data_IF_978568145683
#
_entry.id   IF_978568145683
#
_cell.length_a   1.000
_cell.length_b   1.000
_cell.length_c   1.000
_cell.angle_alpha   90.00
_cell.angle_beta   90.00
_cell.angle_gamma   90.00
#
_symmetry.space_group_name_H-M   'P 1'
#
loop_
_entity.id
_entity.type
_entity.pdbx_description
1 polymer ?
#
# COMPACT_ATOMS: atom_id res chain seq x y z
N UNK A 1 -18.52 15.92 10.85
CA UNK A 1 -17.60 14.72 10.76
C UNK A 1 -16.78 14.64 11.07
N UNK A 2 -16.09 13.24 11.83
CA UNK A 2 -14.37 13.30 11.82
C UNK A 2 -14.05 13.05 10.91
N UNK A 3 -12.81 13.87 11.06
CA UNK A 3 -11.51 13.68 9.92
C UNK A 3 -10.95 12.55 9.69
N UNK A 4 -11.05 11.07 8.66
CA UNK A 4 -10.04 10.49 9.08
C UNK A 4 -8.59 10.52 8.76
N UNK A 5 -8.51 10.33 9.97
CA UNK A 5 -7.08 10.81 11.02
C UNK A 5 -5.98 8.74 10.72
N UNK A 6 -4.68 9.08 9.69
CA UNK A 6 -4.37 7.89 10.13
C UNK A 6 -2.52 7.62 9.86
N UNK A 7 -1.69 6.69 10.56
CA UNK A 7 -0.78 6.91 10.48
C UNK A 7 -0.10 6.63 9.00
N UNK A 8 1.21 7.06 8.54
CA UNK A 8 1.74 6.04 7.05
C UNK A 8 2.72 5.40 7.69
N UNK A 9 2.55 4.34 7.16
CA UNK A 9 3.71 3.15 7.16
C UNK A 9 4.24 2.80 5.61
N UNK A 10 5.57 3.19 5.26
CA UNK A 10 6.06 3.48 3.48
C UNK A 10 6.05 2.01 3.43
N UNK A 11 5.61 1.62 2.17
CA UNK A 11 5.72 0.19 1.63
C UNK A 11 4.53 -0.64 2.14
N UNK A 12 4.03 -0.33 3.31
CA UNK A 12 2.88 -1.73 3.87
C UNK A 12 0.92 -0.70 4.31
N UNK A 13 1.15 0.40 4.90
CA UNK A 13 -0.19 0.76 4.85
C UNK A 13 -0.48 2.57 4.83
N UNK A 14 -1.47 2.99 4.98
CA UNK A 14 -1.91 3.93 5.79
C UNK A 14 -3.18 3.83 6.78
N UNK A 15 -2.86 3.97 7.74
CA UNK A 15 -3.59 3.20 9.25
C UNK A 15 -3.65 1.87 9.09
N UNK A 16 -5.25 1.78 9.28
CA UNK A 16 -6.03 0.01 8.75
C UNK A 16 -5.92 -0.08 7.45
N UNK A 17 -5.10 0.97 6.05
CA UNK A 17 -5.74 0.37 4.71
C UNK A 17 -4.07 -0.38 4.63
N UNK A 18 -3.52 -1.18 4.37
CA UNK A 18 -2.73 -2.28 4.68
C UNK A 18 -2.93 -3.31 3.15
N UNK A 19 -1.56 -2.53 2.27
CA UNK A 19 -0.85 -3.78 1.10
C UNK A 19 -1.38 -4.95 1.43
N UNK A 20 -2.14 -5.62 0.83
CA UNK A 20 -1.96 -6.66 0.32
C UNK A 20 -3.83 -7.47 1.14
N UNK A 21 -4.13 -6.72 1.77
CA UNK A 21 -5.61 -6.66 2.52
C UNK A 21 -6.59 -7.01 1.41
N UNK A 22 -7.75 -7.96 1.66
CA UNK A 22 -8.71 -7.79 0.60
C UNK A 22 -9.64 -6.91 0.53
N UNK A 23 -10.54 -6.82 -0.84
CA UNK A 23 -11.61 -5.90 -1.17
C UNK A 23 -12.38 -6.16 0.33
N UNK A 24 -12.68 -7.25 0.24
CA UNK A 24 -13.93 -7.38 1.43
C UNK A 24 -13.24 -6.89 2.63
N UNK A 25 -12.22 -7.67 3.43
CA UNK A 25 -11.53 -6.85 4.65
C UNK A 25 -12.16 -5.59 4.76
N UNK A 26 -11.46 -4.40 3.70
CA UNK A 26 -11.49 -3.24 3.38
C UNK A 26 -12.91 -2.25 3.65
N UNK A 27 -13.57 -3.15 2.86
CA UNK A 27 -15.35 -2.73 2.83
C UNK A 27 -15.65 -3.32 3.71
N UNK A 28 -15.50 -4.35 4.42
CA UNK A 28 -16.34 -4.53 5.55
C UNK A 28 -15.95 -3.36 6.82
N UNK A 29 -14.22 -3.19 6.78
CA UNK A 29 -13.70 -2.31 8.13
C UNK A 29 -14.57 -0.83 7.49
N UNK A 30 -14.21 -0.26 6.44
CA UNK A 30 -14.94 1.16 5.91
C UNK A 30 -16.75 1.05 5.95
N UNK A 31 -17.67 0.39 5.78
CA UNK A 31 -18.82 0.22 5.84
C UNK A 31 -19.09 0.21 7.88
N UNK A 32 -18.06 -0.36 8.10
CA UNK A 32 -18.25 -0.61 9.68
C UNK A 32 -18.74 1.22 10.30
N UNK A 33 -18.17 1.87 9.76
CA UNK A 33 -18.38 3.55 10.19
C UNK A 33 -18.60 4.34 9.37
N UNK A 34 -19.99 4.01 8.92
CA UNK A 34 -20.45 5.36 8.10
C UNK A 34 -20.20 6.64 8.20
N UNK A 35 -20.21 6.96 9.49
CA UNK A 35 -20.08 8.22 10.02
C UNK A 35 -18.57 9.13 9.21
N UNK A 36 -17.43 8.10 9.59
CA UNK A 36 -16.21 8.86 8.77
C UNK A 36 -16.11 8.36 7.49
N UNK A 37 -16.75 7.30 6.85
CA UNK A 37 -16.71 6.72 5.15
C UNK A 37 -18.39 6.99 5.18
N UNK A 38 -18.39 8.57 5.03
CA UNK A 38 -20.09 8.58 4.12
C UNK A 38 -20.35 8.10 2.95
N UNK A 39 -19.56 7.94 1.94
CA UNK A 39 -19.51 7.88 0.72
C UNK A 39 -18.38 7.12 0.05
N UNK A 40 -18.62 5.90 -0.65
CA UNK A 40 -17.38 4.90 -0.91
C UNK A 40 -18.53 4.46 -2.54
N UNK A 41 -17.06 4.80 -3.88
CA UNK A 41 -17.94 4.63 -5.07
C UNK A 41 -16.75 3.39 -5.46
N UNK A 42 -17.21 2.26 -6.08
CA UNK A 42 -16.90 1.09 -5.92
C UNK A 42 -16.51 1.21 -7.56
N UNK A 43 -15.30 0.71 -8.30
CA UNK A 43 -15.41 0.55 -10.08
C UNK A 43 -14.89 -0.24 -10.56
N UNK A 44 -15.21 -1.15 -11.00
CA UNK A 44 -14.80 -2.32 -12.07
C UNK A 44 -15.16 -2.45 -13.04
N UNK A 45 -14.16 -3.21 -13.87
CA UNK A 45 -14.34 -3.60 -15.06
C UNK A 45 -15.58 -4.65 -15.47
N UNK A 46 -16.86 -4.79 -15.72
CA UNK A 46 -17.97 -6.37 -16.12
C UNK A 46 -17.05 -7.09 -16.81
N UNK A 47 -16.40 -6.95 -18.21
CA UNK A 47 -16.28 -7.82 -19.47
C UNK A 47 -14.68 -8.07 -18.78
N UNK A 48 -13.97 -7.47 -17.92
CA UNK A 48 -12.79 -7.75 -17.89
C UNK A 48 -11.82 -7.65 -16.48
N UNK A 49 -13.17 -8.02 -15.57
CA UNK A 49 -12.97 -8.56 -14.24
C UNK A 49 -11.66 -8.77 -13.00
N UNK A 50 -11.14 -9.77 -14.05
CA UNK A 50 -10.44 -10.40 -13.29
C UNK A 50 -8.49 -9.69 -13.87
N UNK A 51 -8.72 -9.28 -15.22
CA UNK A 51 -7.63 -8.20 -15.60
C UNK A 51 -7.35 -7.24 -14.86
N UNK A 52 -8.75 -6.26 -14.95
CA UNK A 52 -8.55 -4.82 -14.53
C UNK A 52 -8.69 -4.77 -13.00
N UNK A 53 -8.14 -3.58 -12.54
CA UNK A 53 -7.83 -3.40 -11.15
C UNK A 53 -9.46 -2.77 -10.69
N UNK A 54 -9.72 -3.20 -9.27
CA UNK A 54 -10.62 -3.17 -8.73
C UNK A 54 -10.40 -1.64 -8.08
N UNK A 55 -11.51 -0.24 -8.32
CA UNK A 55 -10.93 0.68 -7.44
C UNK A 55 -12.10 0.93 -6.35
N UNK A 56 -11.43 1.35 -5.35
CA UNK A 56 -12.70 2.08 -4.24
C UNK A 56 -12.33 3.74 -4.08
N UNK A 57 -12.93 4.36 -4.56
CA UNK A 57 -13.06 5.94 -4.42
C UNK A 57 -13.71 6.47 -2.87
N UNK A 58 -12.85 6.93 -2.03
CA UNK A 58 -13.63 7.81 -0.31
C UNK A 58 -13.48 9.25 -0.94
N UNK A 59 -14.19 9.79 -1.56
CA UNK A 59 -14.19 11.50 -2.05
C UNK A 59 -14.64 11.73 -0.91
N UNK A 60 -14.82 12.08 0.19
CA UNK A 60 -15.01 12.48 1.71
C UNK A 60 -13.97 12.64 2.04
N UNK A 61 -12.71 11.52 1.93
CA UNK A 61 -11.89 11.03 2.16
C UNK A 61 -10.69 11.67 2.20
N UNK A 62 -11.06 12.21 0.60
CA UNK A 62 -9.53 12.25 -0.20
C UNK A 62 -8.42 10.83 -0.39
N UNK A 63 -9.24 9.86 -0.57
CA UNK A 63 -8.78 8.44 -0.34
C UNK A 63 -9.37 7.54 -2.00
N UNK A 64 -8.12 6.98 -2.53
CA UNK A 64 -8.17 6.16 -3.89
C UNK A 64 -7.43 4.79 -3.39
N UNK A 65 -8.11 3.66 -3.28
CA UNK A 65 -7.66 2.39 -2.99
C UNK A 65 -7.65 1.59 -4.46
N UNK A 66 -7.20 0.86 -4.94
CA UNK A 66 -6.32 0.01 -5.94
C UNK A 66 -6.37 -1.40 -5.52
N UNK A 67 -7.15 -2.80 -5.96
CA UNK A 67 -7.00 -3.34 -5.97
C UNK A 67 -7.01 -4.47 -7.39
N UNK A 68 -6.04 -5.72 -7.03
CA UNK A 68 -5.40 -6.30 -8.50
C UNK A 68 -7.00 -7.01 -8.34
N UNK A 69 -6.69 -7.55 -10.32
CA UNK A 69 -8.10 -8.27 -10.06
C UNK A 69 -8.52 -9.53 -9.55
N UNK A 70 -7.10 -10.49 -10.19
CA UNK A 70 -7.55 -11.96 -9.72
C UNK A 70 -7.76 -12.52 -8.09
N UNK A 71 -6.95 -11.62 -7.66
CA UNK A 71 -7.10 -12.28 -6.43
C UNK A 71 -7.63 -10.78 -5.17
N UNK A 72 -8.69 -9.55 -6.12
CA UNK A 72 -8.98 -8.42 -5.26
C UNK A 72 -7.62 -7.89 -3.66
N UNK A 73 -6.39 -7.75 -4.01
CA UNK A 73 -5.87 -7.13 -3.15
C UNK A 73 -5.10 -6.10 -3.36
N UNK A 74 -5.19 -4.98 -2.14
CA UNK A 74 -4.96 -3.66 -2.24
C UNK A 74 -3.39 -3.58 -2.36
N UNK A 75 -3.40 -2.71 -3.79
CA UNK A 75 -1.58 -2.74 -4.39
C UNK A 75 -0.98 -1.38 -3.63
N UNK A 76 -2.87 -0.51 -4.12
CA UNK A 76 -1.96 0.55 -4.00
C UNK A 76 -3.16 1.47 -3.16
N UNK A 77 -2.44 2.45 -2.30
CA UNK A 77 -3.35 3.22 -1.30
C UNK A 77 -2.97 4.94 -1.71
N UNK A 78 -3.64 5.97 -2.13
CA UNK A 78 -3.29 7.05 -3.24
C UNK A 78 -4.40 8.36 -1.84
N UNK A 79 -3.57 8.71 -1.66
CA UNK A 79 -4.01 10.62 -1.09
C UNK A 79 -4.51 11.39 -2.32
N UNK A 80 -5.55 11.73 -2.89
CA UNK A 80 -5.62 12.17 -3.70
C UNK A 80 -6.44 14.17 -3.69
N UNK A 81 -6.72 14.34 -2.00
CA UNK A 81 -6.95 15.28 -1.51
C UNK A 81 -6.71 15.45 -0.23
N UNK A 82 -5.31 16.62 0.19
CA UNK A 82 -5.14 16.06 1.94
C UNK A 82 -5.72 17.05 2.46
N UNK A 83 -6.66 17.62 2.16
CA UNK A 83 -7.64 18.41 2.77
C UNK A 83 -8.90 18.03 3.55
N UNK A 84 -8.67 16.59 3.01
CA UNK A 84 -9.92 15.70 3.60
C UNK A 84 -9.68 14.36 4.51
N UNK A 85 -8.18 14.46 4.88
CA UNK A 85 -7.27 13.50 5.67
C UNK A 85 -6.57 13.72 6.43
N UNK A 86 -5.98 13.44 8.03
CA UNK A 86 -5.07 13.57 8.63
C UNK A 86 -4.03 12.55 8.75
N UNK A 87 -2.98 12.94 7.97
CA UNK A 87 -1.65 11.92 8.04
C UNK A 87 0.05 12.19 8.60
N UNK A 88 -0.04 11.10 9.57
CA UNK A 88 0.86 11.48 9.99
C UNK A 88 1.85 10.41 10.02
N UNK A 89 3.60 10.66 10.28
CA UNK A 89 4.42 9.58 10.53
C UNK A 89 5.03 9.79 11.49
N UNK A 90 5.01 8.45 12.15
CA UNK A 90 5.60 8.41 13.64
C UNK A 90 7.16 7.43 13.32
N UNK A 91 8.06 8.78 13.47
CA UNK A 91 9.49 8.07 13.21
C UNK A 91 10.39 7.73 14.94
N UNK A 92 10.08 6.99 15.48
CA UNK A 92 11.06 6.95 16.89
C UNK A 92 9.98 7.18 17.88
N UNK A 93 9.82 7.90 18.52
CA UNK A 93 9.12 9.05 19.46
C UNK A 93 8.56 9.91 18.97
N UNK A 94 8.45 10.68 17.81
CA UNK A 94 8.61 11.43 16.92
C UNK A 94 7.22 11.67 16.02
N UNK A 95 6.38 12.21 16.61
CA UNK A 95 4.68 12.26 15.51
C UNK A 95 5.18 13.37 14.45
N UNK A 96 4.41 12.89 13.52
CA UNK A 96 4.99 14.18 12.04
C UNK A 96 3.82 14.60 11.17
N UNK A 97 3.26 15.30 11.11
CA UNK A 97 1.82 15.79 10.52
C UNK A 97 2.64 15.99 9.17
N UNK A 98 1.42 15.08 8.37
CA UNK A 98 2.15 15.80 6.64
C UNK A 98 1.79 16.52 6.05
N UNK A 99 0.33 17.43 6.33
CA UNK A 99 -0.01 18.81 6.40
C UNK A 99 -0.10 19.53 7.85
N UNK A 100 0.61 20.74 8.00
CA UNK A 100 0.00 21.42 9.14
C UNK A 100 -1.09 21.35 9.43
N UNK A 101 -1.63 21.40 10.71
CA UNK A 101 -3.29 21.38 10.92
C UNK A 101 -3.28 22.96 10.64
N UNK A 102 -4.77 23.60 10.54
CA UNK A 102 -5.16 24.99 10.46
C UNK A 102 -5.46 25.28 12.09
N UNK A 103 -3.99 25.56 12.65
CA UNK A 103 -4.13 25.90 14.22
C UNK A 103 -2.84 25.60 15.13
N UNK A 104 -1.79 26.15 15.38
CA UNK A 104 -1.35 26.77 16.93
C UNK A 104 0.09 27.61 16.13
N UNK A 105 -0.08 28.73 16.45
CA UNK A 105 1.35 29.45 16.42
C UNK A 105 2.33 29.97 15.41
N UNK A 106 1.59 30.22 14.19
CA UNK A 106 2.30 31.08 13.68
C UNK A 106 1.04 32.12 12.66
N UNK A 107 1.15 33.16 12.58
CA UNK A 107 0.80 34.73 11.91
C UNK A 107 0.86 33.75 10.35
N UNK A 108 -0.59 33.54 9.81
CA UNK A 108 -1.18 33.59 8.52
C UNK A 108 -0.50 34.80 8.28
N UNK A 109 0.50 34.91 7.36
CA UNK A 109 0.31 36.14 6.15
C UNK A 109 -0.68 35.53 5.07
N UNK A 110 -1.53 36.47 5.47
CA UNK A 110 -3.02 36.43 4.25
C UNK A 110 -2.98 36.31 2.66
N UNK A 111 -1.89 36.61 2.50
CA UNK A 111 -1.63 36.11 0.98
C UNK A 111 -0.92 34.78 0.28
N UNK A 112 -0.28 33.40 1.32
CA UNK A 112 -0.36 31.99 0.94
C UNK A 112 -2.13 31.18 1.03
N UNK A 113 -2.55 31.01 -0.27
CA UNK A 113 -4.01 30.33 -0.32
C UNK A 113 -3.37 28.90 0.48
N UNK A 114 -4.58 28.54 1.11
CA UNK A 114 -4.66 27.18 1.49
C UNK A 114 -3.64 26.11 1.02
N UNK A 115 -2.37 26.16 1.24
CA UNK A 115 -1.91 25.21 0.64
C UNK A 115 -2.69 23.71 0.32
N UNK A 116 -2.81 23.68 -0.43
CA UNK A 116 -3.63 21.99 -0.24
C UNK A 116 -3.36 20.71 -0.29
N UNK A 117 -1.66 20.63 -0.47
CA UNK A 117 -0.61 19.56 0.01
C UNK A 117 0.69 19.95 0.86
N UNK A 118 1.18 19.33 0.74
CA UNK A 118 2.86 19.10 1.56
C UNK A 118 3.53 19.54 0.31
N UNK A 119 4.19 20.45 0.96
CA UNK A 119 5.39 21.28 -0.12
C UNK A 119 7.13 20.29 0.12
N UNK A 120 7.40 20.29 -1.10
CA UNK A 120 8.54 19.19 -1.07
C UNK A 120 9.46 19.77 -0.18
N UNK A 121 9.76 20.96 0.36
CA UNK A 121 10.43 21.13 1.58
C UNK A 121 9.98 20.95 3.09
N UNK A 122 8.79 20.56 2.73
CA UNK A 122 7.86 20.09 4.06
C UNK A 122 8.26 18.87 4.15
N UNK A 123 8.37 18.12 2.90
CA UNK A 123 8.70 16.50 3.30
C UNK A 123 9.86 15.89 3.31
N UNK A 124 11.11 16.87 2.49
CA UNK A 124 12.48 16.59 2.71
C UNK A 124 12.95 16.85 4.37
N UNK A 125 12.37 17.84 4.71
CA UNK A 125 13.26 18.77 6.18
C UNK A 125 11.94 18.38 7.44
N UNK A 126 11.01 17.87 7.43
CA UNK A 126 10.36 17.52 8.06
C UNK A 126 9.18 16.24 8.33
N UNK A 127 9.30 15.35 7.36
CA UNK A 127 8.72 14.28 7.31
C UNK A 127 8.98 13.39 7.26
N UNK A 128 9.78 13.06 5.44
CA UNK A 128 10.38 11.40 5.49
C UNK A 128 11.87 11.58 5.46
N UNK A 129 12.33 12.91 5.31
CA UNK A 129 13.82 13.39 5.70
C UNK A 129 14.31 12.91 3.85
N UNK A 130 15.74 13.02 3.63
CA UNK A 130 16.68 12.93 1.98
C UNK A 130 15.83 11.46 1.89
N UNK A 131 16.20 11.97 0.26
CA UNK A 131 15.87 10.83 -1.06
C UNK A 131 16.52 11.09 -1.69
N UNK A 132 16.17 10.07 -2.79
CA UNK A 132 16.95 9.65 -4.10
C UNK A 132 15.88 10.80 -5.04
N UNK A 133 16.40 10.79 -6.75
CA UNK A 133 15.93 11.39 -6.86
C UNK A 133 14.44 10.91 -8.07
N UNK A 134 13.69 11.90 -7.90
CA UNK A 134 12.63 11.49 -8.81
C UNK A 134 12.53 11.41 -10.19
N UNK A 135 11.86 10.93 -10.66
CA UNK A 135 11.32 11.14 -12.32
C UNK A 135 10.47 12.13 -12.51
N UNK A 136 10.35 12.67 -13.96
CA UNK A 136 9.58 13.36 -14.62
C UNK A 136 8.13 12.61 -15.80
N UNK A 137 7.02 12.36 -15.53
CA UNK A 137 6.08 12.31 -16.53
C UNK A 137 5.62 12.74 -17.36
N UNK A 138 5.73 12.95 -18.61
CA UNK A 138 5.27 14.20 -19.48
C UNK A 138 3.82 13.68 -19.59
N UNK A 139 2.96 15.13 -19.47
CA UNK A 139 1.40 14.64 -19.88
C UNK A 139 1.35 13.96 -21.35
N UNK A 140 1.99 13.26 -22.23
CA UNK A 140 1.90 12.66 -23.18
C UNK A 140 2.26 13.94 -24.77
N UNK A 141 2.41 13.66 -25.77
CA UNK A 141 2.83 14.30 -27.00
C UNK A 141 2.78 15.74 -26.86
N UNK A 142 1.73 16.36 -26.52
CA UNK A 142 1.19 17.31 -26.99
C UNK A 142 1.04 18.72 -25.69
N UNK A 143 1.46 17.98 -24.43
CA UNK A 143 1.02 18.56 -23.31
C UNK A 143 2.33 19.37 -22.65
N UNK A 144 2.38 20.54 -22.48
CA UNK A 144 3.47 21.58 -21.86
C UNK A 144 3.35 20.90 -20.54
N UNK A 145 2.09 20.33 -19.81
CA UNK A 145 2.15 19.72 -18.33
C UNK A 145 3.02 18.60 -18.32
N UNK A 146 3.31 18.67 -17.24
CA UNK A 146 3.45 16.94 -16.77
C UNK A 146 3.58 16.92 -15.35
N UNK A 147 4.07 15.88 -14.54
CA UNK A 147 4.72 15.76 -13.32
C UNK A 147 5.53 14.92 -12.88
N UNK A 148 6.03 15.60 -11.61
CA UNK A 148 7.17 15.18 -11.17
C UNK A 148 6.86 14.47 -10.01
N UNK A 149 7.37 12.75 -10.09
CA UNK A 149 7.26 11.84 -9.26
C UNK A 149 8.30 11.68 -8.30
N UNK A 150 8.30 12.39 -6.86
CA UNK A 150 9.24 12.27 -5.84
C UNK A 150 9.51 10.51 -5.24
N UNK A 151 10.31 9.83 -5.53
CA UNK A 151 9.83 8.90 -4.48
C UNK A 151 10.40 8.36 -3.37
N UNK A 152 9.99 7.72 -2.52
CA UNK A 152 10.70 7.16 -1.53
C UNK A 152 10.35 5.69 -1.42
N UNK A 153 10.99 4.71 -0.42
CA UNK A 153 11.11 3.24 -0.30
C UNK A 153 9.27 2.98 0.16
N UNK A 154 8.35 2.80 -0.96
CA UNK A 154 7.05 2.42 -0.75
C UNK A 154 6.43 3.54 -0.54
N UNK A 155 6.50 4.86 -0.83
CA UNK A 155 5.47 6.34 -0.84
C UNK A 155 5.94 7.51 -1.70
N UNK A 156 5.03 7.51 -2.72
CA UNK A 156 5.78 8.73 -3.53
C UNK A 156 4.91 10.03 -3.34
N UNK A 157 5.03 11.51 -4.04
CA UNK A 157 5.13 12.65 -3.62
C UNK A 157 4.58 13.18 -5.65
N UNK A 158 3.57 13.38 -6.23
CA UNK A 158 3.50 13.89 -7.43
C UNK A 158 3.43 15.09 -7.09
N UNK A 159 4.29 16.19 -7.85
CA UNK A 159 4.23 17.41 -8.02
C UNK A 159 3.61 17.75 -9.48
N UNK A 160 2.83 18.43 -9.90
CA UNK A 160 2.62 19.26 -10.97
C UNK A 160 3.75 20.19 -11.82
N UNK A 161 4.37 19.67 -12.70
CA UNK A 161 5.63 20.36 -13.30
C UNK A 161 5.69 20.61 -14.78
N UNK A 162 5.60 21.69 -15.27
CA UNK A 162 5.69 22.26 -16.37
C UNK A 162 6.65 21.41 -17.25
N UNK A 163 6.76 20.99 -18.15
CA UNK A 163 7.95 20.42 -19.36
C UNK A 163 9.48 21.52 -19.32
N UNK A 164 9.21 22.40 -19.52
CA UNK A 164 10.16 23.57 -19.84
C UNK A 164 10.79 23.78 -18.45
N UNK A 165 10.46 23.83 -17.01
CA UNK A 165 10.66 23.46 -16.21
C UNK A 165 11.76 22.31 -15.41
N UNK A 166 11.59 21.64 -16.04
CA UNK A 166 12.35 20.27 -16.04
C UNK A 166 13.47 19.95 -17.02
N UNK A 167 14.66 19.64 -16.02
CA UNK A 167 16.10 19.19 -16.54
C UNK A 167 16.59 17.93 -15.86
N UNK A 168 16.85 17.33 -16.59
CA UNK A 168 17.55 15.72 -16.09
C UNK A 168 18.49 16.31 -15.42
N UNK A 169 19.54 17.46 -15.74
CA UNK A 169 20.48 17.47 -15.28
C UNK A 169 20.22 18.51 -14.08
N UNK A 170 19.16 18.71 -13.55
CA UNK A 170 18.98 19.49 -12.30
C UNK A 170 18.54 18.46 -11.22
N UNK A 171 19.42 18.63 -9.64
CA UNK A 171 18.79 17.61 -8.89
C UNK A 171 17.61 18.12 -8.10
N UNK A 172 16.48 17.30 -7.83
CA UNK A 172 15.81 17.23 -6.75
C UNK A 172 15.38 18.88 -6.74
N UNK A 173 16.10 18.82 -5.37
CA UNK A 173 16.45 20.40 -4.71
C UNK A 173 16.49 21.52 -5.30
N UNK A 174 17.29 21.86 -6.60
CA UNK A 174 16.99 22.60 -7.38
C UNK A 174 15.72 22.52 -7.76
N UNK A 175 15.65 21.65 -8.47
CA UNK A 175 13.69 21.51 -9.18
C UNK A 175 12.68 21.81 -8.59
N UNK A 176 12.67 21.41 -7.22
CA UNK A 176 11.79 21.40 -6.44
C UNK A 176 11.37 22.42 -5.42
N UNK A 177 12.34 23.14 -5.23
CA UNK A 177 12.87 24.41 -4.55
C UNK A 177 12.71 25.56 -5.06
N UNK A 178 13.05 25.74 -6.40
CA UNK A 178 13.24 27.20 -7.17
C UNK A 178 11.47 27.31 -7.44
N UNK A 179 10.35 26.30 -7.45
CA UNK A 179 9.24 27.02 -7.61
C UNK A 179 8.69 26.70 -6.19
N UNK A 180 9.01 27.36 -5.38
CA UNK A 180 9.16 27.16 -3.54
C UNK A 180 7.62 27.28 -3.59
N UNK A 181 6.75 27.70 -3.91
CA UNK A 181 5.32 27.12 -3.28
C UNK A 181 4.68 26.38 -4.00
N UNK A 182 5.20 25.24 -4.80
CA UNK A 182 4.33 23.92 -4.90
C UNK A 182 4.54 23.20 -4.75
N UNK A 183 3.13 22.70 -4.04
CA UNK A 183 2.44 21.72 -3.23
C UNK A 183 2.58 20.19 -3.77
N UNK A 184 2.48 18.88 -3.55
CA UNK A 184 2.07 17.82 -3.82
C UNK A 184 0.43 17.56 -4.43
N UNK A 185 0.32 17.18 -5.06
CA UNK A 185 -1.36 17.09 -5.54
C UNK A 185 -1.63 15.75 -5.41
N UNK A 186 -1.16 14.85 -5.12
CA UNK A 186 -1.11 13.38 -4.46
C UNK A 186 -0.09 12.79 -3.85
N UNK A 187 -0.04 11.82 -3.17
CA UNK A 187 0.69 10.84 -2.41
C UNK A 187 0.29 9.13 -2.67
N UNK A 188 1.04 8.55 -3.10
CA UNK A 188 1.10 7.09 -3.25
C UNK A 188 1.69 6.29 -2.13
N UNK A 189 1.31 4.72 -1.76
CA UNK A 189 1.58 4.35 -0.94
C UNK A 189 1.51 2.49 -1.52
N UNK A 190 2.76 2.25 -1.72
CA UNK A 190 3.08 0.83 -2.82
C UNK A 190 3.89 0.51 -1.93
N UNK A 191 4.09 -0.87 -2.57
CA UNK A 191 5.05 -1.86 -1.97
C UNK A 191 6.35 -1.89 -3.21
N UNK A 192 7.49 -1.78 -2.89
CA UNK A 192 8.47 -1.85 -3.48
C UNK A 192 9.54 -0.44 -3.39
N UNK A 193 10.79 -0.77 -3.59
CA UNK A 193 11.66 0.48 -2.98
C UNK A 193 11.91 1.72 -3.91
N UNK A 194 11.19 1.65 -4.96
CA UNK A 194 11.40 3.37 -5.84
C UNK A 194 9.37 2.95 -6.77
N UNK A 195 8.92 4.25 -6.96
CA UNK A 195 7.37 4.56 -7.88
C UNK A 195 7.90 4.36 -9.16
N UNK A 196 9.20 3.89 -9.81
CA UNK A 196 9.88 3.81 -11.38
C UNK A 196 9.87 2.66 -11.12
N UNK A 197 10.58 1.86 -10.43
CA UNK A 197 10.22 0.42 -10.43
C UNK A 197 8.93 -0.31 -10.08
N UNK A 198 8.17 0.03 -9.51
CA UNK A 198 7.01 -0.39 -8.27
C UNK A 198 5.79 -0.53 -9.46
N UNK A 199 5.79 0.70 -10.22
CA UNK A 199 4.44 0.97 -10.86
C UNK A 199 4.67 -0.37 -12.50
N UNK A 200 5.90 -0.71 -12.50
CA UNK A 200 5.25 -1.60 -13.51
C UNK A 200 5.16 -3.50 -13.21
N UNK A 201 5.37 -3.69 -12.03
CA UNK A 201 5.22 -4.98 -11.56
C UNK A 201 4.24 -4.73 -10.78
N UNK A 202 3.18 -3.80 -10.12
CA UNK A 202 2.44 -3.31 -8.99
C UNK A 202 1.57 -3.95 -8.90
N UNK A 203 0.91 -4.70 -10.47
CA UNK A 203 -0.63 -5.67 -10.22
C UNK A 203 0.27 -7.23 -10.18
N UNK A 204 1.30 -7.64 -10.20
CA UNK A 204 1.99 -9.15 -10.20
C UNK A 204 2.90 -9.28 -9.52
N UNK A 205 3.61 -8.73 -8.72
CA UNK A 205 4.67 -8.72 -7.83
C UNK A 205 4.24 -9.28 -5.96
N UNK A 206 4.76 -10.41 -6.04
CA UNK A 206 4.42 -10.54 -4.55
C UNK A 206 4.30 -9.53 -3.62
N UNK A 207 3.20 -9.64 -2.59
CA UNK A 207 3.28 -8.50 -1.20
C UNK A 207 3.57 -9.36 -0.46
N UNK A 208 4.07 -9.10 0.64
CA UNK A 208 4.50 -9.06 2.15
C UNK A 208 3.30 -10.02 2.42
N UNK A 209 3.31 -10.80 3.56
CA UNK A 209 1.95 -11.43 4.06
C UNK A 209 1.69 -9.97 5.27
N UNK A 210 0.17 -10.10 5.31
CA UNK A 210 0.07 -9.20 6.61
C UNK A 210 0.31 -9.00 8.02
N UNK A 211 0.66 -10.38 8.09
CA UNK A 211 1.27 -10.54 9.27
C UNK A 211 2.57 -10.46 9.69
N UNK A 212 2.89 -9.77 9.05
CA UNK A 212 4.36 -8.96 9.15
C UNK A 212 3.82 -7.41 9.84
N UNK A 213 2.56 -6.99 9.64
CA UNK A 213 2.51 -6.12 10.00
C UNK A 213 1.86 -5.72 11.10
N UNK A 214 2.98 -5.33 12.40
CA UNK A 214 2.55 -5.12 13.73
C UNK A 214 1.61 -4.43 14.25
N UNK A 215 1.58 -3.29 13.45
CA UNK A 215 -0.02 -2.92 14.25
C UNK A 215 -1.17 -3.44 14.13
N UNK A 216 -1.18 -4.47 13.38
CA UNK A 216 -2.32 -5.42 12.78
C UNK A 216 -2.68 -6.25 13.94
N UNK A 217 -1.07 -6.03 14.18
CA UNK A 217 -1.62 -7.90 15.09
C UNK A 217 -1.15 -8.05 16.21
N UNK A 218 -1.31 -6.59 16.71
CA UNK A 218 -1.64 -6.72 18.61
C UNK A 218 -2.97 -6.94 18.91
N UNK A 219 -4.33 -7.15 17.95
CA UNK A 219 -5.36 -8.14 18.00
C UNK A 219 -4.60 -9.56 18.26
N UNK A 220 -4.99 -10.18 19.55
CA UNK A 220 -4.28 -11.24 20.22
C UNK A 220 -4.97 -12.77 19.15
N UNK A 221 -5.90 -12.35 18.27
CA UNK A 221 -7.35 -13.63 18.01
C UNK A 221 -6.83 -13.64 16.49
N UNK A 222 -5.96 -12.57 15.66
CA UNK A 222 -5.75 -12.85 14.54
C UNK A 222 -4.55 -13.18 13.88
N UNK A 223 -3.45 -13.25 14.79
CA UNK A 223 -1.82 -13.58 14.43
C UNK A 223 -1.60 -15.13 14.43
N UNK A 224 -2.93 -16.09 14.52
CA UNK A 224 -2.54 -17.39 15.01
C UNK A 224 -3.46 -18.29 13.20
N UNK A 225 -4.43 -16.82 12.50
CA UNK A 225 -4.80 -18.26 11.65
C UNK A 225 -3.72 -18.21 10.18
N UNK A 226 -3.56 -19.10 9.93
CA UNK A 226 -2.91 -19.21 8.54
C UNK A 226 -3.55 -18.12 7.75
N UNK A 227 -2.30 -17.85 6.50
CA UNK A 227 -2.56 -17.35 5.12
C UNK A 227 -3.53 -17.57 4.62
N UNK A 228 -4.76 -16.71 3.86
CA UNK A 228 -5.39 -17.29 3.06
C UNK A 228 -4.63 -18.22 1.79
N UNK A 229 -5.25 -19.73 1.33
CA UNK A 229 -5.07 -20.46 0.56
C UNK A 229 -5.07 -19.66 -0.85
N UNK A 230 -4.22 -19.62 -1.95
CA UNK A 230 -4.18 -18.93 -3.33
C UNK A 230 -4.27 -20.32 -4.36
N UNK A 231 -3.80 -21.27 -4.28
CA UNK A 231 -3.91 -22.24 -5.21
C UNK A 231 -4.51 -23.64 -4.47
N UNK A 232 -5.67 -24.39 -5.11
CA UNK A 232 -5.50 -25.63 -4.86
C UNK A 232 -4.76 -26.95 -5.60
N UNK A 233 -4.49 -27.68 -5.95
CA UNK A 233 -3.94 -28.48 -7.26
C UNK A 233 -4.72 -30.14 -6.25
N UNK A 234 -5.01 -30.71 -7.01
CA UNK A 234 -6.31 -31.88 -7.52
C UNK A 234 -4.82 -33.18 -7.96
N UNK A 235 -4.80 -33.55 -6.84
CA UNK A 235 -3.72 -34.86 -7.71
C UNK A 235 -4.15 -36.28 -7.68
N UNK A 236 -5.30 -36.31 -7.34
CA UNK A 236 -6.34 -37.61 -7.47
C UNK A 236 -5.81 -38.23 -6.20
N UNK A 237 -6.97 -39.57 -6.19
CA UNK A 237 -6.77 -40.30 -5.18
C UNK A 237 -7.19 -39.46 -3.47
N UNK A 238 -7.91 -38.89 -3.91
CA UNK A 238 -8.52 -37.76 -2.66
C UNK A 238 -7.37 -36.79 -2.15
N UNK A 239 -6.10 -36.37 -2.71
CA UNK A 239 -5.18 -35.89 -2.15
C UNK A 239 -5.14 -34.58 -2.59
N UNK A 240 -5.44 -33.76 -2.03
CA UNK A 240 -5.18 -31.85 -2.50
C UNK A 240 -3.96 -31.36 -1.78
N UNK A 241 -3.57 -29.90 -2.68
CA UNK A 241 -2.53 -29.67 -2.02
C UNK A 241 -3.28 -27.81 -1.90
N UNK A 242 -3.32 -27.77 -0.95
CA UNK A 242 -2.89 -26.10 -1.02
C UNK A 242 -1.54 -25.37 -0.13
N UNK A 243 -2.04 -24.40 -1.88
CA UNK A 243 -0.78 -23.53 -1.71
C UNK A 243 -0.72 -22.41 -1.29
N UNK A 244 -0.21 -21.64 -0.63
CA UNK A 244 -0.26 -20.13 0.05
C UNK A 244 0.94 -19.58 -1.02
N UNK A 245 0.48 -18.36 -2.12
CA UNK A 245 1.42 -17.81 -2.92
C UNK A 245 2.41 -16.57 -2.70
N UNK A 246 1.75 -16.33 -1.19
CA UNK A 246 2.50 -15.14 -0.33
C UNK A 246 3.09 -14.97 0.26
N UNK A 247 3.65 -15.82 0.93
CA UNK A 247 5.10 -15.87 2.09
C UNK A 247 5.87 -17.39 1.05
N UNK A 248 7.45 -16.25 0.53
CA UNK A 248 8.76 -16.77 0.69
C UNK A 248 9.25 -16.19 2.03
N UNK A 249 8.77 -17.11 3.15
CA UNK A 249 9.69 -16.92 3.86
C UNK A 249 10.42 -17.29 3.25
N UNK A 250 12.01 -16.58 3.31
CA UNK A 250 13.08 -16.67 3.42
C UNK A 250 13.81 -16.91 5.02
N UNK A 251 13.48 -17.94 6.09
CA UNK A 251 13.78 -18.31 7.02
C UNK A 251 15.23 -18.70 5.94
N UNK A 252 16.21 -17.99 5.52
CA UNK A 252 17.99 -18.39 5.89
C UNK A 252 18.30 -18.13 6.95
N UNK A 253 18.06 -19.00 8.07
CA UNK A 253 18.57 -19.18 9.11
C UNK A 253 18.77 -20.59 10.06
N UNK A 254 19.85 -21.00 8.73
CA UNK A 254 20.36 -22.41 9.51
C UNK A 254 22.22 -21.98 9.47
N UNK A 255 23.08 -21.61 9.85
CA UNK A 255 23.92 -21.52 10.09
C UNK A 255 24.56 -22.85 10.10
N UNK A 256 24.57 -23.83 9.19
CA UNK A 256 25.66 -25.13 9.21
C UNK A 256 27.00 -25.05 8.21
N UNK A 257 28.10 -24.96 8.61
CA UNK A 257 28.91 -24.71 7.89
C UNK A 257 29.14 -26.42 7.34
N UNK A 258 28.99 -26.32 5.83
CA UNK A 258 29.70 -27.78 5.12
C UNK A 258 28.37 -28.14 4.25
N UNK A 259 28.19 -27.99 3.35
CA UNK A 259 28.21 -28.95 1.94
C UNK A 259 27.29 -28.37 1.04
N UNK A 260 28.85 -27.92 0.16
CA UNK A 260 28.44 -27.44 -1.22
C UNK A 260 27.44 -28.78 -2.59
N UNK A 261 26.36 -28.31 -2.58
CA UNK A 261 25.49 -28.85 -3.67
C UNK A 261 24.82 -27.06 -4.85
N UNK A 262 24.73 -27.20 -5.83
CA UNK A 262 23.77 -26.64 -6.13
C UNK A 262 22.23 -26.78 -6.33
N UNK A 263 21.40 -26.58 -5.66
CA UNK A 263 20.21 -26.25 -5.38
C UNK A 263 19.71 -25.32 -6.06
N UNK A 264 19.24 -25.89 -7.80
CA UNK A 264 18.60 -24.89 -8.84
C UNK A 264 17.15 -25.39 -8.42
N UNK A 265 16.74 -24.80 -7.18
CA UNK A 265 15.16 -24.68 -7.08
C UNK A 265 14.78 -23.54 -6.49
N UNK A 266 13.58 -22.12 -7.25
CA UNK A 266 13.11 -21.56 -6.39
C UNK A 266 12.53 -21.30 -5.44
N UNK A 267 12.40 -20.38 -4.89
CA UNK A 267 11.90 -20.35 -3.06
C UNK A 267 10.19 -21.06 -3.42
N UNK A 268 10.28 -22.45 -2.66
CA UNK A 268 9.29 -23.70 -2.41
C UNK A 268 8.03 -22.51 -1.79
N UNK A 269 7.09 -22.31 -2.68
CA UNK A 269 5.39 -22.12 -2.17
C UNK A 269 5.48 -22.49 -0.62
N UNK A 270 5.46 -22.22 -0.01
CA UNK A 270 4.53 -23.19 1.37
C UNK A 270 3.32 -23.59 0.80
N UNK A 271 3.26 -24.86 1.50
CA UNK A 271 1.85 -25.61 0.45
C UNK A 271 1.52 -26.92 2.24
N UNK A 272 0.41 -27.16 2.31
CA UNK A 272 -0.22 -27.87 3.22
C UNK A 272 -0.70 -28.96 2.07
N UNK A 273 -1.12 -30.13 2.99
CA UNK A 273 -1.64 -31.53 2.02
C UNK A 273 -3.16 -31.79 3.17
N UNK A 274 -3.99 -32.11 2.13
CA UNK A 274 -5.46 -32.63 2.51
C UNK A 274 -5.38 -34.00 1.87
N UNK A 275 -5.60 -35.00 2.64
CA UNK A 275 -6.00 -36.34 1.74
C UNK A 275 -7.42 -36.60 2.51
N UNK A 276 -8.29 -36.87 1.82
CA UNK A 276 -9.90 -36.84 2.00
C UNK A 276 -10.30 -38.20 2.48
N UNK A 277 -11.07 -38.45 3.80
CA UNK A 277 -11.06 -39.50 4.47
C UNK A 277 -9.94 -39.91 6.02
N UNK A 278 -8.73 -39.43 5.70
CA UNK A 278 -7.37 -39.01 6.37
C UNK A 278 -7.13 -38.41 7.45
N UNK A 279 -7.09 -37.33 6.84
CA UNK A 279 -7.59 -35.33 7.06
C UNK A 279 -8.03 -35.38 8.39
N UNK A 280 -8.09 -35.15 9.61
CA UNK A 280 -9.10 -35.07 10.79
C UNK A 280 -9.30 -33.17 10.35
N UNK A 281 -11.07 -33.39 11.40
CA UNK A 281 -11.47 -31.87 11.42
C UNK A 281 -10.58 -31.08 12.27
N UNK A 282 -9.47 -31.40 13.22
CA UNK A 282 -8.82 -31.65 13.67
C UNK A 282 -7.46 -30.61 13.22
N UNK A 283 -7.27 -31.41 12.68
CA UNK A 283 -5.85 -30.66 11.20
C UNK A 283 -6.31 -29.55 10.59
N UNK A 284 -7.67 -29.46 9.98
CA UNK A 284 -7.71 -28.37 9.16
C UNK A 284 -8.38 -27.24 9.72
N UNK A 285 -8.86 -27.93 11.04
CA UNK A 285 -8.64 -26.26 11.90
C UNK A 285 -7.53 -25.68 12.31
N UNK A 286 -6.66 -26.79 12.09
CA UNK A 286 -5.16 -26.11 12.97
C UNK A 286 -4.21 -25.54 11.76
N UNK A 287 -4.86 -26.14 10.29
CA UNK A 287 -4.10 -25.91 8.85
C UNK A 287 -5.00 -24.90 8.48
N UNK A 288 -6.38 -24.31 8.60
CA UNK A 288 -7.08 -23.25 7.91
C UNK A 288 -7.63 -21.90 8.39
N UNK A 289 -7.52 -22.33 10.21
CA UNK A 289 -8.07 -21.72 11.24
C UNK A 289 -9.96 -22.22 11.79
N UNK A 290 -10.28 -21.36 12.32
CA UNK A 290 -11.55 -21.95 12.99
C UNK A 290 -12.47 -21.44 11.63
N UNK A 291 -13.76 -21.91 11.15
CA UNK A 291 -14.45 -21.31 10.36
C UNK A 291 -14.92 -20.17 10.71
N UNK A 292 -15.40 -19.30 10.17
CA UNK A 292 -16.24 -18.07 10.53
C UNK A 292 -17.77 -18.17 10.49
N UNK A 293 -18.25 -17.69 11.81
CA UNK A 293 -19.22 -17.50 12.00
C UNK A 293 -20.08 -16.89 11.20
N UNK A 294 -20.82 -16.95 9.89
CA UNK A 294 -21.74 -16.22 9.11
C UNK A 294 -22.76 -16.20 10.27
N UNK A 295 -23.44 -14.74 10.63
CA UNK A 295 -23.89 -14.48 11.13
C UNK A 295 -25.39 -13.86 10.04
N UNK A 296 -26.47 -14.63 10.20
CA UNK A 296 -27.48 -14.52 9.33
C UNK A 296 -28.63 -13.19 9.21
#
# INVERSE_FOLDING_TARGET
MSLFSAQLYPGQALGFLVLGASLHDILTRLKAEPQRFPKLDLIYSPNEPIKEPVIVNLPSNGIRLRFDGPEQRLRLVEVIDFTKNHITFKESNNERDLVRPPGNGSAFSSTDAVAAGPTFKHIYNRFLGPTYDGEFVGGGDNKEEGTYVLSYPGVAFTFPMPRSAYSPSKDVMSLLSHNGTQTATSMAVFSGDSWAQARDNLWTDPLPSLKTFVPLTKSTKDSTSPDEVALVRIHGGGKLQLIRKWNSTSSATHNTPGSSAPTSLGPSMPSTWITLGETSAQDLVAELGPPERHIP
#
